data_IF_220506864722
#
_entry.id   IF_220506864722
#
_cell.length_a   1.000
_cell.length_b   1.000
_cell.length_c   1.000
_cell.angle_alpha   90.00
_cell.angle_beta   90.00
_cell.angle_gamma   90.00
#
_symmetry.space_group_name_H-M   'P 1'
#
loop_
_entity.id
_entity.type
_entity.pdbx_description
1 polymer ?
#
# COMPACT_ATOMS: atom_id res chain seq x y z
N UNK A 1 -31.15 -16.20 -2.01
CA UNK A 1 -32.39 -15.33 -2.71
C UNK A 1 -31.80 -14.20 -3.35
N UNK A 2 -31.43 -14.52 -4.53
CA UNK A 2 -30.46 -13.56 -5.40
C UNK A 2 -30.75 -12.85 -6.21
N UNK A 3 -30.74 -11.59 -6.25
CA UNK A 3 -31.02 -10.39 -6.98
C UNK A 3 -30.32 -10.69 -8.01
N UNK A 4 -30.66 -10.55 -9.60
CA UNK A 4 -30.05 -10.12 -10.43
C UNK A 4 -29.91 -8.64 -10.96
N UNK A 5 -29.32 -7.90 -11.34
CA UNK A 5 -29.40 -6.64 -11.89
C UNK A 5 -28.87 -6.96 -13.42
N UNK A 6 -29.58 -6.81 -14.16
CA UNK A 6 -28.94 -6.71 -15.63
C UNK A 6 -28.13 -5.18 -16.42
N UNK A 7 -27.25 -5.72 -17.09
CA UNK A 7 -26.36 -5.35 -18.33
C UNK A 7 -26.51 -5.87 -19.37
N UNK A 8 -27.40 -6.22 -19.98
CA UNK A 8 -27.48 -6.12 -21.66
C UNK A 8 -25.83 -6.06 -22.32
N UNK A 9 -26.14 -7.64 -22.40
CA UNK A 9 -26.07 -8.46 -23.65
C UNK A 9 -25.98 -7.84 -25.40
N UNK A 10 -25.25 -7.23 -25.40
CA UNK A 10 -25.03 -6.36 -26.83
C UNK A 10 -23.35 -6.19 -27.45
N UNK A 11 -22.40 -6.86 -27.04
CA UNK A 11 -21.04 -6.61 -27.20
C UNK A 11 -20.49 -7.83 -27.93
N UNK A 12 -20.89 -9.05 -28.00
CA UNK A 12 -20.47 -10.69 -28.02
C UNK A 12 -20.81 -10.92 -29.63
N UNK A 13 -20.76 -9.73 -30.66
CA UNK A 13 -21.08 -10.09 -32.17
C UNK A 13 -20.22 -9.72 -33.20
N UNK A 14 -19.10 -9.02 -32.68
CA UNK A 14 -17.82 -8.60 -33.69
C UNK A 14 -16.76 -9.02 -33.53
N UNK A 15 -16.04 -10.30 -33.30
CA UNK A 15 -15.02 -11.10 -33.56
C UNK A 15 -15.06 -12.28 -34.09
N UNK A 16 -15.61 -12.52 -35.29
CA UNK A 16 -15.87 -13.83 -35.99
C UNK A 16 -15.67 -13.72 -37.11
N UNK A 17 -14.77 -13.22 -37.58
CA UNK A 17 -14.66 -13.71 -39.08
C UNK A 17 -14.32 -12.44 -40.02
N UNK A 18 -12.98 -11.94 -40.66
CA UNK A 18 -12.95 -12.25 -41.73
C UNK A 18 -11.92 -12.37 -42.70
N UNK A 19 -10.69 -13.30 -43.05
CA UNK A 19 -10.39 -13.97 -44.20
C UNK A 19 -8.56 -13.48 -44.44
N UNK A 20 -7.87 -14.21 -44.30
CA UNK A 20 -6.42 -15.08 -45.18
C UNK A 20 -6.82 -14.20 -46.73
N UNK A 21 -5.44 -14.13 -47.42
CA UNK A 21 -5.24 -13.26 -48.00
C UNK A 21 -5.79 -12.34 -48.87
N UNK A 22 -4.69 -11.40 -49.56
CA UNK A 22 -4.07 -11.34 -50.64
C UNK A 22 -3.40 -10.41 -50.78
N UNK A 23 -2.24 -10.37 -51.97
CA UNK A 23 -1.73 -8.94 -52.42
C UNK A 23 -0.75 -8.39 -51.82
N UNK A 24 0.98 -8.77 -52.29
CA UNK A 24 1.64 -8.09 -52.88
C UNK A 24 1.76 -6.41 -53.30
N UNK A 25 1.77 -5.58 -53.09
CA UNK A 25 2.17 -4.26 -53.07
C UNK A 25 3.73 -3.67 -52.77
N UNK A 26 4.32 -3.11 -53.58
CA UNK A 26 5.81 -3.11 -53.68
C UNK A 26 5.87 -1.24 -53.29
N UNK A 27 5.38 -0.50 -52.76
CA UNK A 27 5.94 0.94 -53.07
C UNK A 27 6.46 1.37 -51.88
N UNK A 28 7.35 2.10 -52.24
CA UNK A 28 7.85 3.50 -51.20
C UNK A 28 7.72 3.50 -49.82
N UNK A 29 9.26 2.98 -48.99
CA UNK A 29 9.71 3.86 -48.04
C UNK A 29 9.77 5.66 -47.87
N UNK A 30 8.72 5.86 -47.10
CA UNK A 30 9.43 6.95 -46.96
C UNK A 30 9.65 7.21 -45.31
N UNK A 31 10.88 7.51 -45.25
CA UNK A 31 11.41 7.79 -43.90
C UNK A 31 10.84 8.88 -43.47
N UNK A 32 10.04 9.44 -42.66
CA UNK A 32 10.00 10.14 -41.78
C UNK A 32 10.36 10.05 -40.96
N UNK A 33 11.48 10.35 -40.20
CA UNK A 33 12.13 10.84 -39.13
C UNK A 33 11.79 11.44 -38.70
N UNK A 34 10.43 11.06 -37.72
CA UNK A 34 10.56 11.98 -36.74
C UNK A 34 11.35 12.12 -35.32
N UNK A 35 12.47 12.98 -35.86
CA UNK A 35 13.43 13.57 -34.78
C UNK A 35 12.45 13.88 -33.52
N UNK A 36 12.18 12.92 -32.39
CA UNK A 36 11.52 12.89 -31.27
C UNK A 36 12.82 13.76 -30.39
N UNK A 37 12.72 14.77 -30.18
CA UNK A 37 13.64 15.10 -29.04
C UNK A 37 13.55 14.99 -27.63
N UNK A 38 14.68 13.99 -27.50
CA UNK A 38 14.83 13.36 -26.63
C UNK A 38 14.91 14.64 -24.91
N UNK A 39 14.02 15.11 -24.43
CA UNK A 39 14.36 16.43 -23.09
C UNK A 39 14.72 15.25 -22.06
N UNK A 40 16.14 15.89 -21.93
CA UNK A 40 16.77 15.04 -20.47
C UNK A 40 15.40 14.42 -19.43
N UNK A 41 14.99 13.36 -19.22
CA UNK A 41 14.79 13.36 -17.99
C UNK A 41 15.58 14.26 -16.50
N UNK A 42 14.75 15.32 -15.96
CA UNK A 42 14.87 15.31 -14.80
C UNK A 42 14.78 14.44 -14.08
N UNK A 43 15.91 13.54 -13.69
CA UNK A 43 15.78 12.89 -12.52
C UNK A 43 15.41 13.86 -11.27
N UNK A 44 14.45 13.51 -10.81
CA UNK A 44 13.50 14.18 -9.85
C UNK A 44 15.04 14.29 -8.27
N UNK A 45 15.38 15.56 -8.75
CA UNK A 45 17.07 15.69 -7.77
C UNK A 45 16.48 15.25 -6.24
N UNK A 46 17.13 14.34 -5.49
CA UNK A 46 17.26 13.71 -4.16
C UNK A 46 15.81 13.58 -3.50
N UNK A 47 14.89 12.37 -3.00
CA UNK A 47 14.52 12.47 -2.83
C UNK A 47 14.85 13.02 -1.12
N UNK A 48 14.15 14.06 -0.38
CA UNK A 48 14.74 14.18 0.94
C UNK A 48 14.48 13.06 1.51
N UNK A 49 15.86 13.66 2.68
CA UNK A 49 16.48 12.35 3.56
C UNK A 49 15.40 12.12 4.54
N UNK A 50 14.28 12.93 4.89
CA UNK A 50 13.04 12.93 5.36
C UNK A 50 11.56 13.10 4.68
N UNK A 51 10.52 12.34 4.69
CA UNK A 51 9.38 13.05 4.34
C UNK A 51 8.07 12.80 4.91
N UNK A 52 7.32 13.52 5.54
CA UNK A 52 5.51 13.12 6.00
C UNK A 52 4.49 13.24 5.19
N UNK A 53 4.09 12.49 5.32
CA UNK A 53 2.59 12.88 4.60
C UNK A 53 1.42 12.68 5.96
N UNK A 54 0.43 13.53 5.76
CA UNK A 54 -0.71 13.43 6.37
C UNK A 54 -1.64 13.43 5.99
N UNK A 55 -2.49 12.59 6.18
CA UNK A 55 -3.86 12.40 5.66
C UNK A 55 -5.34 12.56 6.39
N UNK A 56 -6.26 13.31 5.89
CA UNK A 56 -7.54 13.30 6.75
C UNK A 56 -8.34 11.84 6.78
N UNK A 57 -8.83 11.56 8.08
CA UNK A 57 -9.70 10.06 8.10
C UNK A 57 -11.35 10.41 7.89
N UNK A 58 -11.72 10.58 7.09
CA UNK A 58 -13.30 11.20 6.87
C UNK A 58 -14.65 10.17 6.96
N UNK A 59 -15.68 10.35 7.33
CA UNK A 59 -16.69 9.33 7.44
C UNK A 59 -17.92 10.19 7.26
N UNK A 60 -18.77 10.36 6.13
CA UNK A 60 -19.72 11.26 5.34
C UNK A 60 -19.17 12.55 5.41
N UNK A 61 -18.20 12.71 5.08
CA UNK A 61 -17.46 13.81 4.07
C UNK A 61 -17.41 14.97 6.07
N UNK A 62 -17.09 14.29 6.59
CA UNK A 62 -16.99 14.95 7.94
C UNK A 62 -15.54 14.26 8.70
N UNK A 63 -14.59 15.20 9.09
CA UNK A 63 -13.28 14.85 9.84
C UNK A 63 -13.69 14.04 11.27
N UNK A 64 -12.95 12.92 10.89
CA UNK A 64 -13.06 12.37 12.23
C UNK A 64 -11.53 11.98 12.96
N UNK A 65 -11.00 12.10 11.84
CA UNK A 65 -9.02 11.76 12.44
C UNK A 65 -8.15 12.67 11.56
N UNK A 66 -6.91 11.75 11.40
CA UNK A 66 -5.59 11.97 10.93
C UNK A 66 -4.95 10.31 10.91
N UNK A 67 -4.13 9.84 9.86
CA UNK A 67 -3.35 9.45 9.88
C UNK A 67 -2.12 9.87 9.33
N UNK A 68 -0.74 10.03 9.99
CA UNK A 68 0.64 10.72 9.38
C UNK A 68 1.10 9.46 9.43
N UNK A 69 2.48 9.21 8.04
CA UNK A 69 3.20 8.35 7.99
C UNK A 69 4.27 9.47 7.91
N UNK A 70 5.94 9.33 8.28
CA UNK A 70 6.95 9.93 8.25
C UNK A 70 8.41 8.63 8.00
N UNK A 71 8.72 8.93 6.80
CA UNK A 71 9.99 7.99 6.11
C UNK A 71 11.44 9.15 6.42
N UNK A 72 12.44 8.05 7.32
CA UNK A 72 13.65 8.40 7.22
C UNK A 72 14.44 7.87 6.68
N UNK A 73 14.88 8.43 5.56
CA UNK A 73 16.30 7.37 4.43
C UNK A 73 17.56 7.34 5.22
N UNK A 74 17.49 6.94 6.19
CA UNK A 74 18.80 6.76 7.43
C UNK A 74 20.18 5.61 6.26
N UNK A 75 20.92 6.05 5.78
CA UNK A 75 21.57 5.06 5.25
C UNK A 75 21.56 4.06 4.29
N UNK A 76 22.14 3.53 3.52
CA UNK A 76 22.27 2.82 2.40
C UNK A 76 21.22 1.43 2.75
N UNK A 77 20.30 1.47 1.59
CA UNK A 77 19.15 0.76 1.38
C UNK A 77 18.21 0.40 2.83
N UNK A 78 18.36 1.61 3.86
CA UNK A 78 17.51 1.08 5.27
C UNK A 78 16.38 2.22 5.00
N UNK A 79 14.95 2.81 5.72
CA UNK A 79 14.30 3.59 5.85
C UNK A 79 13.50 3.19 7.11
N UNK A 80 13.79 4.53 8.10
CA UNK A 80 12.32 4.27 8.83
C UNK A 80 11.14 4.77 8.83
N UNK A 81 10.52 4.44 9.37
CA UNK A 81 9.05 4.71 9.53
C UNK A 81 7.86 4.83 10.25
N UNK A 82 7.61 5.91 10.92
CA UNK A 82 6.89 6.34 11.88
C UNK A 82 5.53 6.65 11.43
N UNK A 83 4.64 6.01 11.99
CA UNK A 83 2.95 5.67 11.51
C UNK A 83 2.56 6.18 12.90
N UNK A 84 1.49 7.10 12.94
CA UNK A 84 0.29 7.72 13.95
C UNK A 84 -0.82 7.49 13.20
N UNK A 85 -2.29 7.27 14.02
CA UNK A 85 -3.56 7.33 13.66
C UNK A 85 -3.57 7.66 14.91
N UNK A 86 -5.19 8.87 14.55
CA UNK A 86 -6.01 9.30 15.78
C UNK A 86 -7.10 9.36 14.86
N UNK A 87 -8.46 8.91 15.89
CA UNK A 87 -9.95 8.66 15.29
C UNK A 87 -10.46 8.65 16.51
N UNK A 88 -11.51 9.79 16.23
CA UNK A 88 -12.86 10.29 17.43
C UNK A 88 -14.24 10.20 16.57
N UNK A 89 -14.35 9.51 17.23
CA UNK A 89 -16.27 9.13 16.51
C UNK A 89 -17.46 9.84 17.46
N UNK A 90 -17.96 11.01 17.30
CA UNK A 90 -18.54 11.40 18.39
C UNK A 90 -20.12 11.65 17.74
N UNK A 91 -21.16 11.57 18.87
CA UNK A 91 -22.80 11.42 18.78
C UNK A 91 -23.05 12.15 19.41
N UNK A 92 -23.81 13.50 18.63
CA UNK A 92 -23.64 14.40 19.47
C UNK A 92 -22.61 15.32 20.41
N UNK A 93 -22.48 15.41 21.32
CA UNK A 93 -21.35 15.63 22.58
C UNK A 93 -20.69 14.57 23.23
N UNK A 94 -20.80 13.44 22.91
CA UNK A 94 -20.17 12.04 23.49
C UNK A 94 -19.26 11.54 22.50
N UNK A 95 -18.37 11.28 22.71
CA UNK A 95 -17.16 10.55 21.96
C UNK A 95 -17.36 9.21 22.25
N UNK A 96 -18.22 8.26 21.42
CA UNK A 96 -18.48 7.17 21.30
C UNK A 96 -17.30 5.71 20.85
N UNK A 97 -16.34 6.47 20.20
CA UNK A 97 -14.83 5.84 19.57
C UNK A 97 -14.05 6.90 19.65
N UNK A 98 -12.98 5.75 20.22
CA UNK A 98 -11.78 6.36 20.34
C UNK A 98 -10.60 5.54 19.94
N UNK A 99 -9.65 5.38 18.90
CA UNK A 99 -8.23 4.66 18.63
C UNK A 99 -7.58 5.92 18.89
N UNK A 100 -6.01 5.87 19.28
CA UNK A 100 -4.87 6.13 19.05
C UNK A 100 -3.77 5.26 18.84
N UNK A 101 -3.01 5.24 17.71
CA UNK A 101 -2.41 4.29 17.49
C UNK A 101 -0.95 4.82 16.94
N UNK A 102 -0.12 4.33 17.49
CA UNK A 102 1.06 4.80 17.28
C UNK A 102 1.72 3.35 16.60
N UNK A 103 2.97 3.03 15.65
CA UNK A 103 4.20 2.15 14.94
C UNK A 103 4.93 2.81 14.59
N UNK A 104 6.45 2.15 14.57
CA UNK A 104 7.72 2.55 14.03
C UNK A 104 8.13 1.04 13.34
N UNK A 105 8.57 1.36 11.88
CA UNK A 105 9.12 0.25 11.49
C UNK A 105 10.57 0.57 10.94
N UNK A 106 11.52 -0.97 11.11
CA UNK A 106 12.53 -0.35 10.52
C UNK A 106 12.81 -1.66 8.97
N UNK A 107 12.85 -0.92 7.83
CA UNK A 107 12.68 -1.76 6.76
C UNK A 107 14.58 -1.27 6.21
N UNK A 108 15.23 -2.68 5.49
CA UNK A 108 16.08 -2.86 4.76
C UNK A 108 16.34 -3.45 3.80
N UNK A 109 16.57 -2.86 2.89
CA UNK A 109 16.51 -3.67 1.35
C UNK A 109 15.13 -4.39 0.92
N UNK A 110 13.92 -3.32 1.32
CA UNK A 110 12.86 -3.82 0.74
C UNK A 110 11.87 -4.75 1.84
N UNK A 111 12.69 -5.27 3.03
CA UNK A 111 12.29 -6.48 3.95
C UNK A 111 12.12 -5.78 5.37
N UNK A 112 11.00 -5.69 6.03
CA UNK A 112 10.68 -5.30 7.15
C UNK A 112 11.78 -6.03 8.44
N UNK A 113 12.80 -5.28 8.93
CA UNK A 113 13.68 -5.52 10.14
C UNK A 113 13.17 -6.32 11.50
N UNK A 114 12.36 -4.92 11.98
CA UNK A 114 11.26 -4.56 13.13
C UNK A 114 10.32 -3.89 12.75
N UNK A 115 9.65 -3.74 13.47
CA UNK A 115 8.15 -3.31 13.97
C UNK A 115 7.68 -3.34 15.61
N UNK A 116 7.71 -2.08 16.11
CA UNK A 116 6.90 -1.82 17.54
C UNK A 116 5.80 -0.53 17.17
N UNK A 117 4.42 -1.38 17.47
CA UNK A 117 3.26 -0.73 17.57
C UNK A 117 2.39 -0.95 18.94
N UNK A 118 1.93 0.48 19.76
CA UNK A 118 0.99 0.83 20.73
C UNK A 118 -0.54 1.08 20.24
N UNK A 119 -1.46 0.68 20.71
CA UNK A 119 -2.81 0.86 20.12
C UNK A 119 -3.48 1.15 21.64
N UNK A 120 -3.79 2.50 20.95
CA UNK A 120 -5.38 2.37 22.43
C UNK A 120 -6.66 2.74 21.54
N UNK A 121 -7.47 1.32 21.77
CA UNK A 121 -9.12 1.44 21.44
C UNK A 121 -9.98 1.78 22.60
N UNK A 122 -10.65 2.89 22.91
CA UNK A 122 -11.26 3.09 24.15
C UNK A 122 -10.56 2.69 25.17
N UNK A 123 -10.95 1.62 25.83
CA UNK A 123 -10.62 0.96 26.91
C UNK A 123 -9.54 -0.12 26.93
N UNK A 124 -9.36 -0.59 25.52
CA UNK A 124 -8.23 -1.72 25.22
C UNK A 124 -7.31 -0.76 25.08
N UNK A 125 -6.03 -1.70 25.34
CA UNK A 125 -4.64 -1.45 24.51
C UNK A 125 -3.80 -2.62 24.16
N UNK A 126 -3.29 -2.57 22.86
CA UNK A 126 -2.57 -3.42 22.27
C UNK A 126 -1.35 -2.72 21.96
N UNK A 127 0.20 -4.27 22.13
CA UNK A 127 0.98 -3.86 21.66
C UNK A 127 1.21 -4.93 20.82
N UNK A 128 2.41 -4.95 19.85
CA UNK A 128 3.17 -5.31 19.01
C UNK A 128 4.25 -4.96 18.76
N UNK A 129 5.26 -6.26 18.98
CA UNK A 129 6.63 -6.15 18.72
C UNK A 129 7.07 -7.47 17.71
N UNK A 130 7.39 -7.16 16.38
CA UNK A 130 7.76 -7.74 15.23
C UNK A 130 9.26 -7.87 15.07
N UNK A 131 10.00 -8.48 15.32
CA UNK A 131 11.41 -9.00 14.87
C UNK A 131 11.61 -10.04 13.67
N UNK A 132 12.38 -9.33 12.63
CA UNK A 132 13.02 -10.63 11.97
C UNK A 132 14.12 -11.59 12.47
N UNK A 133 13.70 -13.33 12.24
CA UNK A 133 14.69 -13.79 12.49
C UNK A 133 15.17 -14.88 10.77
N UNK A 134 15.73 -15.93 10.88
CA UNK A 134 16.67 -15.77 9.70
C UNK A 134 15.70 -16.23 8.41
N UNK A 135 14.79 -17.14 9.29
CA UNK A 135 13.33 -18.05 7.83
C UNK A 135 12.20 -17.24 8.21
N UNK A 136 11.86 -16.65 9.39
CA UNK A 136 10.40 -16.53 9.94
C UNK A 136 10.53 -14.92 11.08
N UNK A 137 9.46 -14.00 11.12
CA UNK A 137 9.26 -13.16 12.09
C UNK A 137 8.90 -13.82 13.33
N UNK A 138 9.04 -13.32 14.61
CA UNK A 138 8.72 -13.21 15.72
C UNK A 138 8.56 -12.38 15.87
N UNK A 139 6.73 -12.73 16.14
CA UNK A 139 5.59 -11.53 16.99
C UNK A 139 5.29 -11.61 18.16
N UNK A 140 5.34 -10.81 18.79
CA UNK A 140 5.04 -10.77 20.38
C UNK A 140 4.14 -9.87 20.38
N UNK A 141 2.79 -10.16 20.65
CA UNK A 141 1.43 -9.35 21.23
C UNK A 141 0.57 -9.70 22.59
N UNK A 142 0.46 -9.37 23.09
CA UNK A 142 -0.25 -9.78 24.53
C UNK A 142 0.71 -10.60 25.30
N UNK A 143 1.75 -10.82 25.47
CA UNK A 143 2.73 -11.90 26.18
C UNK A 143 2.38 -12.91 25.29
N UNK A 144 2.38 -13.35 24.12
CA UNK A 144 2.13 -13.98 23.42
C UNK A 144 3.37 -14.11 22.46
N UNK A 145 3.70 -15.31 22.02
CA UNK A 145 4.83 -15.11 20.56
C UNK A 145 3.78 -15.96 19.49
N UNK A 146 4.04 -15.48 18.57
CA UNK A 146 3.81 -16.54 16.94
C UNK A 146 4.66 -16.32 16.02
N UNK A 147 5.19 -17.29 15.44
CA UNK A 147 5.75 -17.33 14.38
C UNK A 147 5.08 -16.76 12.96
N UNK A 148 5.54 -15.95 12.31
CA UNK A 148 4.83 -15.40 10.95
C UNK A 148 5.67 -15.49 9.61
N UNK A 149 5.36 -15.88 8.66
CA UNK A 149 6.12 -16.24 7.37
C UNK A 149 6.82 -15.05 6.93
N UNK A 150 8.14 -14.98 6.40
CA UNK A 150 8.81 -13.52 5.87
C UNK A 150 8.04 -13.02 4.94
N UNK A 151 7.26 -13.06 4.52
CA UNK A 151 6.49 -12.64 3.26
C UNK A 151 5.51 -11.69 4.08
N UNK A 152 5.07 -11.47 5.37
CA UNK A 152 3.89 -10.87 6.04
C UNK A 152 4.30 -9.26 5.56
N UNK A 153 3.03 -8.50 5.18
CA UNK A 153 2.97 -7.49 4.94
C UNK A 153 2.08 -6.65 5.79
N UNK A 154 2.84 -5.37 6.57
CA UNK A 154 2.13 -4.84 7.18
C UNK A 154 0.93 -3.80 7.21
N UNK A 155 -0.23 -4.16 7.54
CA UNK A 155 -1.20 -3.23 7.42
C UNK A 155 -1.67 -1.76 8.03
N UNK A 156 -0.15 -1.56 7.85
CA UNK A 156 0.23 0.26 7.61
C UNK A 156 0.48 0.64 6.34
N UNK A 157 0.47 -0.47 5.29
CA UNK A 157 0.98 -0.50 3.84
C UNK A 157 1.76 0.48 3.43
N UNK A 158 3.24 0.49 4.58
CA UNK A 158 4.08 0.88 4.19
C UNK A 158 5.20 0.54 3.21
N UNK A 159 4.99 -1.03 2.69
CA UNK A 159 5.81 -1.83 1.87
C UNK A 159 5.95 -1.31 0.51
N UNK A 160 7.09 -0.58 0.62
CA UNK A 160 7.30 0.71 -0.92
C UNK A 160 6.80 -0.03 -2.20
N UNK A 161 6.90 -1.35 -2.69
CA UNK A 161 6.75 -2.10 -3.29
C UNK A 161 5.25 -2.55 -3.36
N UNK A 162 4.58 -2.73 -2.84
CA UNK A 162 3.13 -3.22 -2.53
C UNK A 162 2.32 -2.28 -3.39
N UNK A 163 2.21 -1.48 -3.91
CA UNK A 163 1.40 -0.46 -4.45
C UNK A 163 1.37 -0.41 -6.18
N UNK A 164 2.81 -0.69 -6.53
CA UNK A 164 2.95 -0.19 -7.80
C UNK A 164 2.97 -1.05 -9.11
N UNK A 165 2.43 -2.09 -8.52
CA UNK A 165 1.92 -3.22 -9.83
C UNK A 165 1.04 -3.87 -10.03
N UNK A 166 0.09 -3.98 -11.61
CA UNK A 166 -0.85 -4.32 -11.59
C UNK A 166 -1.05 -5.79 -11.48
N UNK A 167 -2.26 -6.55 -11.15
CA UNK A 167 -2.10 -8.40 -10.34
C UNK A 167 -2.29 -8.76 -9.46
N UNK A 168 -3.21 -9.65 -9.15
CA UNK A 168 -2.98 -10.06 -7.88
C UNK A 168 -1.94 -10.99 -7.68
N UNK A 169 -2.06 -10.64 -5.97
CA UNK A 169 -0.78 -10.97 -4.95
C UNK A 169 -1.21 -11.66 -4.01
N UNK A 170 -0.68 -13.21 -3.72
CA UNK A 170 -0.84 -13.90 -2.50
C UNK A 170 -0.34 -13.57 -1.51
N UNK A 171 -0.74 -12.78 -0.09
CA UNK A 171 0.53 -12.43 1.05
C UNK A 171 -0.36 -12.65 1.93
N UNK A 172 -0.08 -12.84 3.48
CA UNK A 172 -0.29 -12.53 4.83
C UNK A 172 -0.27 -11.41 4.97
N UNK A 173 -1.58 -10.53 5.69
CA UNK A 173 -1.71 -9.67 6.17
C UNK A 173 -1.49 -9.40 7.95
N UNK A 174 -0.30 -8.78 8.56
CA UNK A 174 -0.25 -8.53 9.46
C UNK A 174 -1.35 -7.35 9.93
N UNK A 175 -1.91 -7.63 11.03
CA UNK A 175 -2.68 -6.49 11.84
C UNK A 175 -1.88 -5.61 12.62
N UNK A 176 -1.54 -4.69 12.40
CA UNK A 176 -0.14 -3.72 12.77
C UNK A 176 -1.14 -3.22 14.32
N UNK A 177 -2.24 -3.79 14.63
CA UNK A 177 -3.36 -2.88 15.29
C UNK A 177 -3.04 -3.81 17.03
N UNK A 178 -3.26 -5.57 16.55
CA UNK A 178 -3.27 -6.20 17.51
C UNK A 178 -2.55 -7.08 17.72
N UNK A 179 -1.57 -7.50 16.06
CA UNK A 179 -0.86 -8.35 16.04
C UNK A 179 -1.52 -9.27 14.87
#
# INVERSE_FOLDING_TARGET
MMYLNPLTMNSLKQYRNKTKMFRKFLTAMVAATFLVPLLPANAVDKIPDQTSLTYSIERKGSKIGTHSVSYDFTGENQIAVDIEARVRIKMAFITVYKLDHSSQELWKSGELVKMTSETQRNSSYEEVDLRAADDHYVVETDGETVLAPRDLVPSSFTKTDFWIDEGTKDFMLLDTLSG
#
